data_IF_600065569352
#
_entry.id   IF_600065569352
#
_cell.length_a   1.000
_cell.length_b   1.000
_cell.length_c   1.000
_cell.angle_alpha   90.00
_cell.angle_beta   90.00
_cell.angle_gamma   90.00
#
_symmetry.space_group_name_H-M   'P 1'
#
loop_
_entity.id
_entity.type
_entity.pdbx_description
1 polymer ?
#
# COMPACT_ATOMS: atom_id res chain seq x y z
N UNK A 1 1.28 6.27 -2.10
CA UNK A 1 1.23 6.71 -1.29
C UNK A 1 0.24 6.02 -0.25
N UNK A 2 0.59 6.38 1.14
CA UNK A 2 -0.70 6.29 2.32
C UNK A 2 -1.83 6.90 2.00
N UNK A 3 -3.02 5.56 2.20
CA UNK A 3 -4.07 5.88 1.74
C UNK A 3 -4.79 6.88 2.86
N UNK A 4 -4.57 7.05 4.09
CA UNK A 4 -4.66 8.06 5.29
C UNK A 4 -3.49 9.10 4.53
N UNK A 5 -3.61 10.06 3.56
CA UNK A 5 -3.46 10.97 3.16
C UNK A 5 -2.57 12.21 4.03
N UNK A 6 -3.87 12.75 4.68
CA UNK A 6 -3.10 14.21 5.84
C UNK A 6 -2.22 13.53 6.45
N UNK A 7 -2.09 12.31 7.07
CA UNK A 7 -1.84 12.31 8.69
C UNK A 7 0.29 10.78 7.83
N UNK A 8 -0.07 10.49 6.45
CA UNK A 8 1.30 9.38 6.25
C UNK A 8 2.48 10.07 5.90
N UNK A 9 3.74 9.35 6.63
CA UNK A 9 4.89 10.02 6.44
C UNK A 9 5.17 8.90 5.28
N UNK A 10 5.05 9.60 4.42
CA UNK A 10 6.04 9.01 3.06
C UNK A 10 6.26 9.63 2.24
N UNK A 11 6.61 9.02 0.87
CA UNK A 11 7.18 9.81 -0.09
C UNK A 11 7.14 11.07 -0.28
N UNK A 12 5.92 11.19 -0.14
CA UNK A 12 5.46 12.79 -0.67
C UNK A 12 6.80 13.88 0.78
N UNK A 13 6.80 13.36 1.41
CA UNK A 13 7.95 14.03 1.70
C UNK A 13 9.47 14.43 1.69
N UNK A 14 9.59 13.95 0.00
CA UNK A 14 10.96 14.49 -0.60
C UNK A 14 11.94 12.75 -0.79
N UNK A 15 11.61 11.86 -0.37
CA UNK A 15 12.40 10.56 -0.82
C UNK A 15 11.49 9.33 -1.02
N UNK A 16 12.78 8.50 -1.57
CA UNK A 16 12.22 7.35 -2.07
C UNK A 16 12.69 5.99 -1.61
N UNK A 17 12.05 4.89 -1.85
CA UNK A 17 12.21 3.33 -1.18
C UNK A 17 13.21 3.15 -2.09
N UNK A 18 14.72 2.67 -2.07
CA UNK A 18 15.58 1.62 -2.77
C UNK A 18 14.69 0.20 -3.20
N UNK A 19 14.97 -0.18 -4.59
CA UNK A 19 14.41 -1.26 -4.99
C UNK A 19 14.44 -2.90 -4.38
N UNK A 20 15.50 -2.56 -3.73
CA UNK A 20 16.12 -4.01 -2.79
C UNK A 20 15.30 -4.09 -1.55
N UNK A 21 14.38 -2.96 -1.15
CA UNK A 21 14.07 -2.88 0.14
C UNK A 21 12.27 -2.82 0.20
N UNK A 22 11.98 -3.57 -1.26
CA UNK A 22 10.76 -3.43 -1.34
C UNK A 22 10.52 -5.61 -1.29
N UNK A 23 9.96 -6.09 -0.05
CA UNK A 23 9.91 -7.38 0.14
C UNK A 23 8.49 -7.73 -0.92
N UNK A 24 7.59 -7.59 -0.68
CA UNK A 24 6.36 -7.96 -1.98
C UNK A 24 4.89 -7.20 -2.16
N UNK A 25 4.02 -7.57 -2.18
CA UNK A 25 3.04 -6.76 -2.75
C UNK A 25 1.53 -7.48 -1.86
N UNK A 26 0.90 -6.39 -1.33
CA UNK A 26 -0.15 -7.43 -0.04
C UNK A 26 -1.40 -7.68 -1.21
N UNK A 27 -1.44 -8.91 -1.25
CA UNK A 27 -2.83 -9.70 -1.75
C UNK A 27 -3.84 -9.88 -1.27
N UNK A 28 -3.63 -10.41 -0.09
CA UNK A 28 -5.31 -10.28 0.69
C UNK A 28 -5.02 -9.94 2.02
N UNK A 29 -6.65 -9.73 2.63
CA UNK A 29 -6.70 -8.95 3.95
C UNK A 29 -7.33 -10.16 4.54
N UNK A 30 -7.19 -10.26 5.70
CA UNK A 30 -7.61 -11.63 6.17
C UNK A 30 -8.18 -10.92 8.05
N UNK A 31 -8.48 -9.85 7.94
CA UNK A 31 -8.87 -9.52 9.87
C UNK A 31 -9.50 -8.39 9.23
N UNK A 32 -10.85 -8.17 9.85
CA UNK A 32 -11.77 -9.02 10.74
C UNK A 32 -12.28 -10.10 9.48
N UNK A 33 -12.93 -11.67 10.27
CA UNK A 33 -13.19 -12.58 9.50
C UNK A 33 -14.04 -12.32 8.94
N UNK A 34 -15.18 -11.43 8.94
CA UNK A 34 -16.68 -10.87 7.80
C UNK A 34 -16.21 -10.57 6.86
N UNK A 35 -14.49 -9.82 6.62
CA UNK A 35 -14.03 -8.54 5.79
C UNK A 35 -13.48 -9.70 4.84
N UNK A 36 -12.86 -10.88 5.05
CA UNK A 36 -12.21 -11.27 4.62
C UNK A 36 -12.14 -10.81 2.88
N UNK A 37 -11.11 -10.41 2.12
CA UNK A 37 -11.06 -10.52 0.66
C UNK A 37 -9.85 -9.88 0.31
N UNK A 38 -9.72 -9.77 -1.26
CA UNK A 38 -8.51 -9.25 -1.68
C UNK A 38 -8.28 -7.67 -1.86
N UNK A 39 -6.73 -7.40 -1.72
CA UNK A 39 -6.47 -6.63 -1.72
C UNK A 39 -7.02 -5.37 -2.80
N UNK A 40 -7.47 -4.51 -2.57
CA UNK A 40 -7.88 -3.38 -4.04
C UNK A 40 -7.04 -3.44 -4.94
N UNK A 41 -5.98 -3.03 -5.22
CA UNK A 41 -5.04 -3.69 -5.66
C UNK A 41 -4.78 -2.96 -7.43
N UNK A 42 -5.09 -1.82 -6.98
CA UNK A 42 -6.03 -0.59 -8.51
C UNK A 42 -4.49 -0.81 -9.19
N UNK A 43 -5.21 -1.04 -10.48
CA UNK A 43 -4.28 -0.67 -11.93
C UNK A 43 -3.87 0.81 -11.91
N UNK A 44 -2.67 1.01 -11.86
CA UNK A 44 -2.10 2.67 -12.20
C UNK A 44 -2.53 3.33 -13.22
N UNK A 45 -2.95 3.79 -13.86
CA UNK A 45 -3.30 4.42 -15.03
C UNK A 45 -1.80 4.90 -15.96
N UNK A 46 -1.40 4.62 -17.09
CA UNK A 46 -0.37 5.28 -17.46
C UNK A 46 -0.27 6.86 -17.76
#
# INVERSE_FOLDING_TARGET
>A
LGDNRPVANDSHNGWTVPRQDIIGKAWLSIWPPDKWGLAPNYSLPE
#
